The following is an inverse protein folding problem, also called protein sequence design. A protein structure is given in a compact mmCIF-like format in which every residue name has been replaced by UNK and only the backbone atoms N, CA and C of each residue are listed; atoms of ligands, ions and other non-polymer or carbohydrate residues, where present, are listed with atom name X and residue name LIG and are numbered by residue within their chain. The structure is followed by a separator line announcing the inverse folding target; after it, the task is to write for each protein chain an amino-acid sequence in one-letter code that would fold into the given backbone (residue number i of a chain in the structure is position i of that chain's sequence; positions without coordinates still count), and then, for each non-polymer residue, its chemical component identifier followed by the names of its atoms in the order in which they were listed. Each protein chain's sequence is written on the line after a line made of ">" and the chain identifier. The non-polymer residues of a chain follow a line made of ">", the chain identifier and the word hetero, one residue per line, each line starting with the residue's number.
data_IF_724191352491
#
_entry.id   IF_724191352491
#
_cell.length_a   1.000
_cell.length_b   1.000
_cell.length_c   1.000
_cell.angle_alpha   90.00
_cell.angle_beta   90.00
_cell.angle_gamma   90.00
#
_symmetry.space_group_name_H-M   'P 1'
#
loop_
_entity.id
_entity.type
_entity.pdbx_description
1 polymer ?
#
# COMPACT_ATOMS: atom_id res chain seq x y z
N UNK A 1 -21.70 -12.67 -14.10
CA UNK A 1 -20.43 -12.08 -12.56
C UNK A 1 -20.94 -10.43 -12.52
N UNK A 2 -20.90 -10.57 -11.51
CA UNK A 2 -21.18 -9.07 -10.71
C UNK A 2 -19.85 -8.89 -10.17
N UNK A 3 -19.60 -7.33 -10.64
CA UNK A 3 -18.50 -6.96 -10.09
C UNK A 3 -18.44 -6.43 -9.20
N UNK A 4 -17.43 -7.22 -8.20
CA UNK A 4 -17.40 -6.87 -6.66
C UNK A 4 -16.96 -5.60 -6.62
N UNK A 5 -16.65 -4.84 -7.55
CA UNK A 5 -15.76 -3.52 -7.34
C UNK A 5 -16.75 -3.15 -8.64
N UNK A 6 -17.04 -1.76 -8.20
CA UNK A 6 -17.78 -0.23 -9.06
C UNK A 6 -17.08 0.77 -8.75
N UNK A 7 -16.77 1.38 -9.92
CA UNK A 7 -15.93 2.56 -10.11
C UNK A 7 -17.10 3.74 -9.88
N UNK A 8 -16.50 4.16 -8.68
CA UNK A 8 -17.07 5.66 -8.36
C UNK A 8 -16.69 6.40 -9.54
N UNK A 9 -17.31 7.30 -10.33
CA UNK A 9 -16.72 8.70 -10.70
C UNK A 9 -15.84 10.01 -9.53
N UNK A 10 -14.91 10.78 -10.04
CA UNK A 10 -14.47 11.44 -9.31
C UNK A 10 -14.26 10.87 -7.77
N UNK A 11 -13.58 9.38 -7.73
CA UNK A 11 -13.05 9.00 -6.99
C UNK A 11 -11.78 8.30 -6.84
N UNK A 12 -10.39 8.83 -6.22
CA UNK A 12 -9.40 8.07 -6.00
C UNK A 12 -9.25 7.04 -5.54
N UNK A 13 -8.57 6.00 -6.19
CA UNK A 13 -8.31 4.61 -4.94
C UNK A 13 -6.85 4.23 -5.13
N UNK A 14 -6.72 4.21 -4.05
CA UNK A 14 -4.94 3.72 -3.94
C UNK A 14 -4.58 2.43 -2.87
N UNK A 15 -3.88 1.74 -3.23
CA UNK A 15 -3.03 0.87 -1.62
C UNK A 15 -2.25 1.55 -1.25
N UNK A 16 -2.39 1.24 0.29
CA UNK A 16 -1.28 2.09 1.20
C UNK A 16 -0.67 0.95 1.86
N UNK A 17 0.40 0.28 2.09
CA UNK A 17 1.34 -0.41 2.74
C UNK A 17 1.81 0.44 4.03
N UNK A 18 1.76 0.07 5.09
CA UNK A 18 2.28 0.40 6.22
C UNK A 18 2.80 -0.59 7.17
N UNK A 19 4.31 -0.18 7.31
CA UNK A 19 5.10 -0.79 7.95
C UNK A 19 5.31 -1.08 9.44
N UNK A 20 4.42 -1.92 10.57
CA UNK A 20 4.40 -2.02 11.36
C UNK A 20 5.49 -3.02 11.98
N UNK A 21 6.79 -1.80 12.43
CA UNK A 21 7.92 -2.24 12.62
C UNK A 21 7.93 -2.67 13.94
N UNK A 22 6.97 -2.69 15.20
CA UNK A 22 6.85 -3.09 16.10
C UNK A 22 6.52 -4.63 16.42
N UNK A 23 5.19 -4.45 15.96
CA UNK A 23 4.72 -5.65 15.57
C UNK A 23 5.21 -7.08 14.70
N UNK A 24 5.92 -6.53 13.40
CA UNK A 24 6.71 -7.02 12.50
C UNK A 24 6.35 -7.56 11.58
N UNK A 25 5.01 -6.78 11.09
CA UNK A 25 3.84 -7.28 10.23
C UNK A 25 3.50 -5.76 8.70
N UNK A 26 3.56 -6.36 7.73
CA UNK A 26 3.39 -5.17 6.85
C UNK A 26 1.65 -4.84 6.45
N UNK A 27 1.12 -4.11 6.68
CA UNK A 27 0.00 -4.00 6.66
C UNK A 27 -0.78 -3.12 5.53
N UNK A 28 -1.62 -3.93 4.62
CA UNK A 28 -2.20 -3.43 3.78
C UNK A 28 -3.65 -3.05 3.79
N UNK A 29 -3.89 -1.54 3.62
CA UNK A 29 -5.13 -1.11 3.33
C UNK A 29 -5.71 -0.25 1.82
N UNK A 30 -7.10 -0.69 1.83
CA UNK A 30 -7.78 -0.15 0.41
C UNK A 30 -8.40 1.51 1.09
N UNK A 31 -7.66 2.56 0.19
CA UNK A 31 -7.84 3.62 0.46
C UNK A 31 -8.76 4.11 -0.69
N UNK A 32 -9.72 4.71 -0.62
CA UNK A 32 -11.02 5.33 -1.74
C UNK A 32 -11.54 6.91 -0.82
N UNK A 33 -10.93 7.65 -1.79
CA UNK A 33 -11.45 8.62 -1.82
C UNK A 33 -12.24 9.52 -2.55
N UNK A 34 -13.49 9.72 -2.71
CA UNK A 34 -14.48 10.53 -3.18
C UNK A 34 -14.05 12.46 -2.57
N UNK A 35 -14.17 13.13 -4.24
CA UNK A 35 -13.96 14.56 -3.96
C UNK A 35 -14.46 15.02 -2.97
N UNK A 36 -13.85 15.73 -1.77
CA UNK A 36 -14.60 16.54 -0.95
C UNK A 36 -15.05 15.80 0.42
N UNK A 37 -14.79 14.27 -0.24
CA UNK A 37 -15.57 13.43 1.10
C UNK A 37 -14.00 12.82 1.92
N UNK A 38 -14.45 12.38 3.17
CA UNK A 38 -13.33 11.93 3.90
C UNK A 38 -13.01 10.76 3.64
N UNK A 39 -11.40 10.28 3.64
CA UNK A 39 -11.33 9.22 3.34
C UNK A 39 -11.44 8.14 3.96
N UNK A 40 -11.55 7.32 3.13
CA UNK A 40 -12.13 5.57 3.66
C UNK A 40 -10.78 4.55 3.44
N UNK A 41 -10.35 4.13 4.23
CA UNK A 41 -9.51 3.02 4.48
C UNK A 41 -9.91 2.11 5.01
N UNK A 42 -9.61 1.20 4.39
CA UNK A 42 -10.42 -0.52 4.59
C UNK A 42 -9.14 -1.83 4.42
N UNK A 43 -9.12 -1.32 5.78
CA UNK A 43 -8.00 -3.20 5.90
C UNK A 43 -8.06 -4.19 5.05
N UNK A 44 -7.20 -4.62 3.84
CA UNK A 44 -7.43 -5.95 3.57
C UNK A 44 -6.37 -6.97 4.15
N UNK A 45 -5.54 -6.78 4.71
CA UNK A 45 -4.33 -8.32 5.12
C UNK A 45 -3.51 -7.20 5.92
N UNK A 46 -2.54 -8.26 7.04
CA UNK A 46 -1.87 -7.95 7.24
C UNK A 46 -0.91 -9.22 6.75
N UNK A 47 0.25 -9.01 6.37
CA UNK A 47 1.27 -10.19 6.28
C UNK A 47 1.93 -10.32 7.62
N UNK A 48 1.79 -11.10 8.28
CA UNK A 48 2.81 -11.72 9.65
C UNK A 48 4.38 -11.74 9.26
N UNK A 49 4.56 -12.28 7.68
CA UNK A 49 6.36 -12.64 7.43
C UNK A 49 6.91 -10.89 7.16
N UNK A 50 7.32 -11.09 8.09
CA UNK A 50 8.41 -9.51 7.74
C UNK A 50 9.45 -9.55 7.00
N UNK A 51 9.69 -10.18 6.02
CA UNK A 51 10.37 -10.13 4.65
C UNK A 51 9.77 -9.14 3.58
N UNK A 52 11.71 -8.28 3.37
CA UNK A 52 11.03 -7.39 2.21
C UNK A 52 11.29 -7.99 1.18
N UNK A 53 11.74 -9.00 0.74
CA UNK A 53 11.88 -9.57 -0.77
C UNK A 53 10.77 -10.13 -0.93
N UNK A 54 9.69 -10.95 0.10
CA UNK A 54 8.28 -11.40 0.08
C UNK A 54 7.74 -10.42 -0.15
N UNK A 55 7.66 -9.11 0.35
CA UNK A 55 6.71 -7.96 0.10
C UNK A 55 6.63 -7.83 -1.31
N UNK A 56 8.56 -7.36 -1.53
CA UNK A 56 8.49 -6.83 -3.00
C UNK A 56 8.19 -7.43 -3.99
N UNK A 57 8.08 -9.11 -3.88
CA UNK A 57 7.70 -9.74 -5.11
C UNK A 57 6.02 -9.61 -5.24
N UNK A 58 5.74 -9.36 -3.80
CA UNK A 58 3.97 -9.02 -3.64
C UNK A 58 3.37 -7.93 -4.49
N UNK A 59 4.34 -7.09 -4.04
CA UNK A 59 3.91 -5.52 -4.72
C UNK A 59 3.85 -5.61 -6.65
N UNK A 60 5.57 -6.63 -7.08
CA UNK A 60 5.14 -6.28 -8.19
C UNK A 60 4.44 -7.36 -8.78
N UNK A 61 3.86 -8.34 -8.27
CA UNK A 61 2.81 -8.80 -8.93
C UNK A 61 1.57 -8.19 -8.59
N UNK A 62 1.30 -7.59 -7.88
CA UNK A 62 -0.24 -7.00 -7.65
C UNK A 62 0.20 -5.55 -8.77
N UNK A 63 1.19 -4.98 -9.05
CA UNK A 63 1.44 -3.70 -10.14
C UNK A 63 0.97 -4.15 -11.74
N UNK A 64 1.39 -5.77 -11.89
CA UNK A 64 1.00 -6.84 -12.88
C UNK A 64 -0.50 -7.14 -13.44
N UNK A 65 -1.32 -7.14 -12.45
CA UNK A 65 -2.83 -7.57 -11.87
C UNK A 65 -3.32 -6.46 -12.03
N UNK A 66 -2.77 -5.27 -11.53
CA UNK A 66 -3.84 -3.85 -11.26
C UNK A 66 -3.27 -2.99 -11.42
N UNK A 67 -3.76 -1.22 -12.06
CA UNK A 67 -3.13 -0.20 -12.07
C UNK A 67 -3.64 0.69 -11.30
N UNK A 68 -3.93 0.14 -9.80
CA UNK A 68 -3.73 0.61 -8.36
C UNK A 68 -2.90 1.39 -8.05
N UNK A 69 -2.61 2.94 -7.46
CA UNK A 69 -1.11 3.36 -7.44
C UNK A 69 -0.88 2.65 -5.73
N UNK A 70 0.08 2.49 -4.97
CA UNK A 70 0.47 1.82 -4.06
C UNK A 70 1.47 3.47 -3.24
N UNK A 71 0.86 3.35 -2.01
CA UNK A 71 1.71 4.15 -1.09
C UNK A 71 2.41 3.53 -0.31
N UNK A 72 3.76 3.82 0.43
CA UNK A 72 4.70 3.11 1.22
C UNK A 72 4.64 4.52 2.18
N UNK A 73 3.86 3.87 3.74
CA UNK A 73 4.00 4.59 4.99
C UNK A 73 4.57 3.39 6.24
N UNK A 74 5.96 4.13 6.62
CA UNK A 74 7.00 3.59 7.85
C UNK A 74 7.88 3.36 7.48
N UNK A 75 7.71 2.92 5.58
CA UNK A 75 9.26 2.35 5.15
C UNK A 75 10.73 3.46 5.01
N UNK A 76 10.65 4.67 5.80
CA UNK A 76 11.31 5.42 5.91
C UNK A 76 12.92 4.76 6.04
N UNK A 77 13.50 5.11 5.32
CA UNK A 77 15.05 5.07 4.84
C UNK A 77 15.47 3.23 4.51
N UNK A 78 14.21 2.90 3.87
CA UNK A 78 14.07 1.42 4.05
C UNK A 78 14.03 1.39 2.17
N UNK A 79 15.02 0.10 1.77
CA UNK A 79 15.67 0.28 0.21
C UNK A 79 15.05 -1.88 -0.12
N UNK A 80 14.75 -1.16 -1.11
CA UNK A 80 13.76 -2.46 -2.04
C UNK A 80 15.38 -4.02 -2.05
N UNK A 81 15.22 -4.73 -1.75
CA UNK A 81 16.39 -5.84 -1.38
C UNK A 81 16.99 -6.03 -3.24
N UNK A 82 16.16 -5.98 -3.94
CA UNK A 82 16.53 -6.61 -5.57
C UNK A 82 16.90 -4.95 -6.08
N UNK A 83 16.20 -3.84 -6.17
CA UNK A 83 16.52 -2.49 -6.88
C UNK A 83 17.39 -1.44 -6.36
N UNK A 84 17.50 -1.73 -4.78
CA UNK A 84 18.48 -0.79 -3.92
C UNK A 84 17.88 0.50 -4.07
N UNK A 85 16.55 0.60 -4.19
CA UNK A 85 15.49 1.73 -4.55
C UNK A 85 14.74 2.47 -3.17
N UNK A 86 15.17 3.74 -2.43
CA UNK A 86 14.09 3.75 -1.59
C UNK A 86 12.36 3.61 -1.91
N UNK A 87 12.03 2.78 -0.96
CA UNK A 87 10.59 2.55 -1.01
C UNK A 87 9.86 3.45 -0.28
N UNK A 88 10.22 4.67 0.26
CA UNK A 88 9.61 5.69 0.62
C UNK A 88 10.51 6.87 0.26
N UNK A 89 10.36 7.43 -0.46
CA UNK A 89 10.81 8.72 -0.99
C UNK A 89 10.38 9.88 -0.53
N UNK A 90 9.15 9.89 0.14
CA UNK A 90 8.83 11.28 0.70
C UNK A 90 8.73 10.65 2.36
N UNK A 91 9.57 11.16 3.38
CA UNK A 91 8.72 11.63 4.20
C UNK A 91 7.59 11.92 4.74
N UNK A 92 6.43 10.81 5.11
CA UNK A 92 5.60 11.54 6.16
C UNK A 92 6.00 12.61 7.03
N UNK A 93 5.37 13.52 6.69
CA UNK A 93 5.82 14.89 8.44
C UNK A 93 5.43 14.49 9.47
N UNK A 94 4.52 13.43 9.78
CA UNK A 94 3.47 13.60 10.62
C UNK A 94 4.65 12.30 12.42
N UNK A 95 5.62 11.99 11.63
CA UNK A 95 6.15 11.29 12.78
C UNK A 95 7.34 12.48 13.82
#
# INVERSE_FOLDING_TARGET
>A
MNALFKRVSQTHYWIEVANDKYDKQFNFFFNSQHRKQRLRSIPLHSLNNYDLNYLEKIIKEFKLHSNLTINFVGFTDLKWPKSNQLIQRKRDLLE
#
